data_IF_903484322103
#
_entry.id   IF_903484322103
#
_cell.length_a   1.000
_cell.length_b   1.000
_cell.length_c   1.000
_cell.angle_alpha   90.00
_cell.angle_beta   90.00
_cell.angle_gamma   90.00
#
_symmetry.space_group_name_H-M   'P 1'
#
loop_
_entity.id
_entity.type
_entity.pdbx_description
1 polymer ?
#
# COMPACT_ATOMS: atom_id res chain seq x y z
N UNK A 1 -34.25 30.40 26.75
CA UNK A 1 -35.53 29.78 26.94
C UNK A 1 -35.51 29.30 25.35
N UNK A 2 -35.49 28.12 24.99
CA UNK A 2 -35.94 27.54 23.85
C UNK A 2 -36.74 26.25 24.32
N UNK A 3 -37.56 26.15 23.14
CA UNK A 3 -39.01 24.80 24.29
C UNK A 3 -38.52 23.63 23.22
N UNK A 4 -38.64 22.57 23.63
CA UNK A 4 -40.04 21.11 23.35
C UNK A 4 -39.88 20.53 21.78
N UNK A 5 -39.32 19.79 21.58
CA UNK A 5 -40.53 18.53 21.00
C UNK A 5 -39.47 17.09 20.88
N UNK A 6 -40.21 16.15 21.64
CA UNK A 6 -40.94 14.95 21.35
C UNK A 6 -41.28 14.52 19.75
N UNK A 7 -40.94 13.30 19.58
CA UNK A 7 -41.50 12.04 20.07
C UNK A 7 -41.61 11.20 19.17
N UNK A 8 -41.30 9.83 19.96
CA UNK A 8 -42.09 8.24 19.57
C UNK A 8 -41.48 7.63 18.18
N UNK A 9 -40.74 6.96 17.77
CA UNK A 9 -41.72 5.32 17.86
C UNK A 9 -40.52 3.52 17.83
N UNK A 10 -40.80 2.68 18.44
CA UNK A 10 -40.72 1.56 18.10
C UNK A 10 -41.32 0.47 17.51
N UNK A 11 -40.39 -0.65 17.62
CA UNK A 11 -40.69 -2.01 16.68
C UNK A 11 -40.22 -2.46 15.06
N UNK A 12 -39.49 -3.60 15.03
CA UNK A 12 -39.74 -4.44 14.82
C UNK A 12 -39.46 -5.75 14.84
N UNK A 13 -39.52 -6.92 15.49
CA UNK A 13 -39.08 -8.37 15.49
C UNK A 13 -39.78 -9.02 13.95
N UNK A 14 -38.75 -9.88 14.09
CA UNK A 14 -39.13 -11.29 13.47
C UNK A 14 -38.07 -12.40 13.64
N UNK A 15 -37.75 -13.42 14.46
CA UNK A 15 -37.48 -14.71 14.36
C UNK A 15 -37.72 -15.83 13.52
N UNK A 16 -36.70 -16.02 12.81
CA UNK A 16 -36.76 -17.21 11.91
C UNK A 16 -36.35 -18.69 13.17
N UNK A 17 -37.48 -19.70 12.92
CA UNK A 17 -36.91 -20.68 13.83
C UNK A 17 -37.33 -21.95 12.77
N UNK A 18 -37.12 -22.98 13.51
CA UNK A 18 -37.27 -24.73 13.00
C UNK A 18 -36.39 -24.95 11.53
N UNK A 19 -36.20 -26.33 11.57
CA UNK A 19 -36.07 -27.37 12.18
C UNK A 19 -35.02 -28.79 11.40
N UNK A 20 -34.76 -29.38 11.94
CA UNK A 20 -34.69 -30.56 11.66
C UNK A 20 -33.49 -31.66 11.99
N UNK A 21 -33.50 -32.45 13.23
CA UNK A 21 -33.05 -33.85 13.32
C UNK A 21 -34.16 -34.64 12.88
N UNK A 22 -33.52 -35.75 12.03
CA UNK A 22 -33.22 -36.59 12.42
C UNK A 22 -32.86 -37.95 11.45
N UNK A 23 -31.81 -38.97 11.99
CA UNK A 23 -31.90 -40.73 11.70
C UNK A 23 -31.42 -41.38 10.59
N UNK A 24 -30.91 -42.44 10.58
CA UNK A 24 -30.24 -43.73 10.34
C UNK A 24 -30.64 -44.29 8.76
N UNK A 25 -29.03 -44.39 8.49
CA UNK A 25 -29.02 -45.81 8.10
C UNK A 25 -29.22 -47.21 7.06
N UNK A 26 -28.77 -47.31 6.49
CA UNK A 26 -28.42 -48.56 5.60
C UNK A 26 -28.06 -48.23 4.14
N UNK A 27 -27.26 -48.73 3.61
CA UNK A 27 -26.35 -49.87 3.56
C UNK A 27 -24.76 -49.90 3.45
N UNK A 28 -24.60 -51.04 3.83
CA UNK A 28 -23.31 -51.63 3.48
C UNK A 28 -23.75 -52.67 2.34
N UNK A 29 -23.02 -52.81 1.25
CA UNK A 29 -22.63 -53.87 -0.07
C UNK A 29 -21.57 -53.54 -0.15
N UNK A 30 -20.44 -54.41 0.03
CA UNK A 30 -18.68 -54.67 -0.46
C UNK A 30 -19.40 -55.21 -1.89
N UNK A 31 -18.45 -54.52 -2.68
CA UNK A 31 -17.75 -54.70 -4.10
C UNK A 31 -16.72 -53.93 -4.35
N UNK A 32 -15.58 -54.38 -4.35
CA UNK A 32 -14.22 -53.70 -4.93
C UNK A 32 -14.05 -52.99 -6.17
N UNK A 33 -13.64 -52.03 -6.05
CA UNK A 33 -13.12 -50.86 -7.45
C UNK A 33 -11.66 -50.34 -6.87
N UNK A 34 -10.48 -50.63 -7.06
CA UNK A 34 -9.54 -49.52 -6.98
C UNK A 34 -9.74 -48.42 -7.39
N UNK A 35 -10.05 -47.30 -6.24
CA UNK A 35 -10.07 -45.98 -6.98
C UNK A 35 -9.01 -44.95 -6.00
N UNK A 36 -8.29 -44.29 -6.47
CA UNK A 36 -6.31 -43.73 -5.99
C UNK A 36 -7.00 -42.80 -5.15
N UNK A 37 -6.39 -42.96 -3.75
CA UNK A 37 -6.59 -41.99 -3.49
C UNK A 37 -5.83 -40.47 -4.48
N UNK A 38 -6.47 -39.17 -3.89
CA UNK A 38 -5.91 -38.48 -4.21
C UNK A 38 -5.29 -38.08 -2.79
N UNK A 39 -3.90 -38.24 -3.08
CA UNK A 39 -2.95 -37.38 -2.40
C UNK A 39 -2.88 -35.95 -1.57
N UNK A 40 -3.15 -35.40 -1.07
CA UNK A 40 -3.19 -33.80 -0.67
C UNK A 40 -1.73 -33.29 -1.30
N UNK A 41 -1.68 -33.04 -2.87
CA UNK A 41 -0.69 -31.87 -3.41
C UNK A 41 -0.30 -30.98 -2.22
N UNK A 42 0.78 -30.41 -1.90
CA UNK A 42 1.03 -29.56 -1.22
C UNK A 42 0.53 -28.40 -2.12
N UNK A 43 -0.50 -27.47 -2.06
CA UNK A 43 -0.21 -26.16 -3.30
C UNK A 43 1.09 -25.41 -2.65
N UNK A 44 2.15 -26.05 -3.67
CA UNK A 44 3.21 -24.82 -3.57
C UNK A 44 2.10 -23.59 -4.16
N UNK A 45 2.32 -22.43 -3.39
CA UNK A 45 1.84 -21.43 -3.74
C UNK A 45 3.41 -21.26 -3.75
N UNK A 46 3.00 -20.69 -5.27
CA UNK A 46 4.78 -19.98 -5.44
C UNK A 46 4.50 -18.40 -5.02
N UNK A 47 4.83 -18.35 -4.03
CA UNK A 47 4.63 -17.02 -3.55
C UNK A 47 5.88 -16.55 -4.39
N UNK A 48 6.05 -15.74 -5.28
CA UNK A 48 6.77 -15.02 -5.97
C UNK A 48 6.54 -14.09 -4.42
N UNK A 49 8.26 -13.94 -4.04
CA UNK A 49 8.60 -12.77 -3.26
C UNK A 49 7.82 -11.68 -4.18
N UNK A 50 6.82 -10.83 -3.57
CA UNK A 50 6.24 -9.50 -3.84
C UNK A 50 7.80 -8.93 -3.59
N UNK A 51 8.91 -8.16 -4.74
CA UNK A 51 9.18 -7.19 -4.34
C UNK A 51 9.01 -6.38 -3.28
N UNK A 52 10.00 -6.06 -2.27
CA UNK A 52 9.52 -4.98 -1.11
C UNK A 52 9.98 -3.64 -1.93
N UNK A 53 9.64 -2.44 -1.53
CA UNK A 53 10.22 -1.19 -1.88
C UNK A 53 11.39 -0.98 -2.22
N UNK A 54 12.25 -1.17 -1.56
CA UNK A 54 13.85 -1.39 -1.62
C UNK A 54 14.40 -2.19 -2.47
N UNK A 55 13.66 -3.09 -3.24
CA UNK A 55 14.16 -3.89 -4.60
C UNK A 55 13.46 -3.17 -5.81
N UNK A 56 12.42 -2.20 -5.74
CA UNK A 56 12.28 -1.25 -6.75
C UNK A 56 12.69 -0.26 -6.57
N UNK A 57 13.46 0.70 -5.42
CA UNK A 57 14.03 1.73 -5.53
C UNK A 57 15.72 1.17 -6.00
N UNK A 58 16.20 -0.08 -5.83
CA UNK A 58 17.40 -0.89 -6.90
C UNK A 58 17.17 -0.33 -8.05
N UNK A 59 15.93 -1.26 -8.71
CA UNK A 59 15.69 -1.00 -10.25
C UNK A 59 15.52 0.52 -10.33
N UNK A 60 14.89 1.30 -10.16
CA UNK A 60 14.93 2.96 -10.22
C UNK A 60 16.58 3.58 -10.51
N UNK A 61 17.41 3.07 -9.57
CA UNK A 61 18.41 4.03 -9.45
C UNK A 61 19.34 3.15 -10.45
N UNK A 62 19.17 2.36 -11.31
CA UNK A 62 20.17 1.70 -12.33
C UNK A 62 18.80 1.82 -13.49
N UNK A 63 18.36 2.57 -13.36
CA UNK A 63 17.35 3.04 -15.00
C UNK A 63 16.29 2.54 -15.31
N UNK A 64 15.93 1.04 -14.62
CA UNK A 64 15.06 0.49 -15.14
C UNK A 64 12.99 1.09 -14.61
N UNK A 65 13.35 2.42 -14.90
CA UNK A 65 12.01 3.27 -14.20
C UNK A 65 10.88 2.67 -14.52
N UNK A 66 10.40 2.27 -15.77
CA UNK A 66 8.84 1.85 -15.81
C UNK A 66 8.71 0.58 -15.07
N UNK A 67 9.92 -0.38 -14.66
CA UNK A 67 9.76 -1.55 -14.05
C UNK A 67 9.37 -1.15 -12.61
N UNK A 68 10.24 -0.60 -12.67
CA UNK A 68 10.07 0.33 -10.91
C UNK A 68 8.59 0.58 -10.23
N UNK A 69 8.67 1.23 -11.57
CA UNK A 69 7.22 2.17 -11.31
C UNK A 69 5.67 0.91 -11.44
N UNK A 70 5.88 0.09 -12.77
CA UNK A 70 4.78 -1.16 -12.33
C UNK A 70 4.99 -1.35 -11.43
N UNK A 71 6.16 -1.63 -10.56
CA UNK A 71 5.91 -2.55 -9.45
C UNK A 71 5.66 -1.83 -8.04
N UNK A 72 5.77 -0.61 -7.76
CA UNK A 72 4.98 -0.14 -6.90
C UNK A 72 3.60 -0.03 -7.22
N UNK A 73 3.09 0.28 -8.59
CA UNK A 73 1.61 -0.22 -8.59
C UNK A 73 0.74 -1.46 -8.10
N UNK A 74 1.64 -2.24 -9.02
CA UNK A 74 1.29 -3.97 -8.61
C UNK A 74 1.51 -4.31 -6.76
N UNK A 75 2.59 -3.64 -6.50
CA UNK A 75 3.00 -3.88 -4.57
C UNK A 75 1.79 -2.97 -4.06
N UNK A 76 1.67 -1.62 -4.43
CA UNK A 76 0.06 -1.33 -3.61
C UNK A 76 -0.90 -1.75 -3.45
N UNK A 77 -1.19 -2.98 -4.55
CA UNK A 77 -2.66 -3.48 -5.02
C UNK A 77 -1.69 -5.36 -3.90
N UNK A 78 -0.99 -5.70 -3.71
CA UNK A 78 -0.66 -6.96 -3.53
C UNK A 78 -1.13 -7.10 -1.81
N UNK A 79 -1.29 -8.50 -1.39
CA UNK A 79 -1.49 -8.97 -0.08
C UNK A 79 -0.35 -8.23 0.88
N UNK A 80 0.60 -7.82 0.38
CA UNK A 80 1.95 -6.85 1.62
C UNK A 80 1.00 -5.91 1.75
N UNK A 81 0.44 -5.05 0.89
CA UNK A 81 -0.20 -3.60 1.10
C UNK A 81 0.73 -3.02 1.61
N UNK A 82 0.56 -2.34 2.76
CA UNK A 82 1.60 -1.04 3.23
C UNK A 82 2.96 -1.58 4.06
N UNK A 83 2.65 -2.72 4.52
CA UNK A 83 3.89 -3.51 4.70
C UNK A 83 5.00 -3.34 3.46
N UNK A 84 5.00 -4.10 2.35
CA UNK A 84 5.49 -4.54 1.04
C UNK A 84 6.09 -2.61 0.92
N UNK A 85 5.14 -1.36 1.11
CA UNK A 85 5.46 -0.37 0.41
C UNK A 85 6.67 0.35 1.98
N UNK A 86 6.60 -0.21 2.73
CA UNK A 86 7.53 0.84 3.78
C UNK A 86 9.07 0.81 3.36
N UNK A 87 9.66 2.09 3.65
CA UNK A 87 10.80 1.85 3.57
C UNK A 87 12.02 1.36 4.61
N UNK A 88 11.28 1.06 5.32
CA UNK A 88 12.46 0.68 6.95
C UNK A 88 10.87 0.44 7.77
N UNK A 89 11.04 -0.85 8.69
CA UNK A 89 10.54 -1.38 9.42
C UNK A 89 11.00 -1.12 10.69
N UNK A 90 11.38 0.44 10.92
CA UNK A 90 11.74 0.65 12.56
C UNK A 90 11.31 1.70 13.02
N UNK A 91 11.25 1.91 14.31
CA UNK A 91 10.59 3.11 14.46
C UNK A 91 11.69 4.36 14.80
N UNK A 92 11.52 5.64 15.12
CA UNK A 92 12.17 6.42 15.22
C UNK A 92 13.17 6.09 17.06
N UNK A 93 12.41 5.41 17.73
CA UNK A 93 13.59 5.26 19.00
C UNK A 93 14.55 3.94 18.82
N UNK A 94 14.05 3.15 17.92
CA UNK A 94 14.81 1.81 17.55
C UNK A 94 15.94 2.60 16.99
N UNK A 95 15.86 3.62 15.95
CA UNK A 95 17.24 3.76 15.53
C UNK A 95 17.98 4.91 16.00
N UNK A 96 17.04 5.72 17.27
CA UNK A 96 18.06 6.01 17.88
C UNK A 96 18.73 5.25 19.32
N UNK A 97 18.20 4.21 19.72
CA UNK A 97 19.03 3.15 20.19
C UNK A 97 20.49 2.55 19.43
N UNK A 98 20.69 2.46 18.22
CA UNK A 98 21.83 2.25 17.66
C UNK A 98 23.10 2.71 17.96
N UNK A 99 24.07 1.91 18.23
CA UNK A 99 25.80 2.65 18.36
C UNK A 99 25.80 3.62 17.50
N UNK A 100 26.24 4.27 17.21
CA UNK A 100 27.02 5.70 16.95
C UNK A 100 27.43 5.59 15.51
N UNK A 101 28.29 4.49 15.33
CA UNK A 101 28.71 3.66 13.54
C UNK A 101 27.83 3.37 12.83
N UNK A 102 26.83 2.32 13.89
CA UNK A 102 25.59 1.53 12.90
C UNK A 102 24.82 3.00 12.26
N UNK A 103 24.16 4.04 13.63
CA UNK A 103 23.44 4.81 13.07
C UNK A 103 23.96 5.94 12.04
N UNK A 104 25.23 6.60 12.08
CA UNK A 104 25.79 6.70 11.06
C UNK A 104 25.76 6.33 9.68
N UNK A 105 26.01 5.28 9.77
CA UNK A 105 25.92 3.79 8.43
C UNK A 105 24.02 4.13 7.92
N UNK A 106 23.49 4.21 8.53
CA UNK A 106 22.08 3.60 8.11
C UNK A 106 21.73 4.70 7.43
N UNK A 107 22.02 6.09 8.62
CA UNK A 107 21.37 7.55 8.42
C UNK A 107 22.06 7.51 6.84
N UNK A 108 23.55 7.09 6.44
CA UNK A 108 23.64 7.52 4.89
C UNK A 108 22.56 6.74 3.96
N UNK A 109 22.70 5.53 4.33
CA UNK A 109 21.62 4.86 3.50
C UNK A 109 20.15 5.46 2.95
N UNK A 110 20.03 5.51 4.82
CA UNK A 110 18.42 6.53 4.46
C UNK A 110 18.36 7.40 3.51
N UNK A 111 19.31 8.56 3.37
CA UNK A 111 19.15 9.64 2.92
C UNK A 111 19.38 9.51 1.33
N UNK A 112 20.09 8.22 0.95
CA UNK A 112 19.89 8.17 -0.27
C UNK A 112 18.91 7.64 -0.73
N UNK A 113 18.20 6.49 -0.17
CA UNK A 113 17.37 5.97 -0.61
C UNK A 113 16.10 6.65 -0.60
N UNK A 114 16.20 7.66 0.30
CA UNK A 114 14.96 8.71 0.48
C UNK A 114 14.70 9.91 -1.04
N UNK A 115 16.27 10.08 -1.56
CA UNK A 115 16.76 10.72 -2.40
C UNK A 115 15.24 9.91 -3.85
N UNK A 116 16.15 8.67 -4.20
CA UNK A 116 15.50 7.74 -4.67
C UNK A 116 14.06 7.66 -4.95
N UNK A 117 13.03 7.46 -3.63
CA UNK A 117 12.23 7.05 -3.09
C UNK A 117 11.19 8.74 -3.58
N UNK A 118 11.78 9.95 -3.16
CA UNK A 118 11.38 11.29 -3.79
C UNK A 118 11.24 11.25 -5.61
N UNK A 119 12.16 10.91 -6.29
CA UNK A 119 12.81 10.69 -7.42
C UNK A 119 11.29 10.34 -8.01
N UNK A 120 11.33 8.50 -7.50
CA UNK A 120 10.06 7.58 -7.89
C UNK A 120 8.61 8.00 -8.21
N UNK A 121 8.21 8.91 -6.49
CA UNK A 121 7.00 9.26 -6.68
C UNK A 121 6.96 11.01 -7.72
N UNK A 122 7.43 11.50 -7.88
CA UNK A 122 7.48 12.24 -8.65
C UNK A 122 7.56 11.47 -10.20
N UNK A 123 8.25 10.72 -10.83
CA UNK A 123 7.79 10.23 -11.61
C UNK A 123 6.11 9.82 -12.18
N UNK A 124 6.03 8.80 -11.04
CA UNK A 124 4.49 8.38 -10.83
C UNK A 124 3.62 9.45 -11.08
N UNK A 125 3.77 10.41 -10.09
CA UNK A 125 3.19 11.45 -10.66
C UNK A 125 3.05 12.50 -11.64
N UNK A 126 4.06 12.62 -12.17
CA UNK A 126 4.19 12.78 -13.75
C UNK A 126 3.20 12.11 -14.53
N UNK A 127 3.22 10.73 -14.18
CA UNK A 127 3.05 9.63 -15.63
C UNK A 127 1.12 9.74 -15.57
N UNK A 128 0.87 10.15 -14.11
CA UNK A 128 -0.72 10.62 -14.24
C UNK A 128 -1.02 11.09 -14.36
N UNK A 129 -0.40 12.55 -14.49
CA UNK A 129 -1.02 13.83 -15.25
C UNK A 129 -0.72 13.47 -16.75
N UNK A 130 0.22 12.79 -17.15
CA UNK A 130 -0.07 12.23 -18.24
C UNK A 130 -1.36 11.64 -18.94
N UNK A 131 -2.05 10.54 -17.64
CA UNK A 131 -2.40 9.37 -18.95
C UNK A 131 -3.91 10.45 -18.57
N UNK A 132 -4.20 11.05 -17.39
CA UNK A 132 -5.00 12.23 -17.24
C UNK A 132 -5.48 13.39 -18.62
N UNK A 133 -4.08 13.65 -18.63
CA UNK A 133 -4.02 14.88 -20.00
C UNK A 133 -4.57 13.99 -21.35
N UNK A 134 -4.18 12.65 -21.10
CA UNK A 134 -4.66 11.86 -22.42
C UNK A 134 -6.21 11.14 -22.18
N UNK A 135 -6.88 11.66 -21.37
CA UNK A 135 -8.17 10.96 -20.99
C UNK A 135 -8.29 9.53 -20.70
N UNK A 136 -6.77 8.90 -19.87
CA UNK A 136 -6.94 7.71 -19.28
C UNK A 136 -6.95 7.96 -17.97
N UNK A 137 -8.63 7.73 -17.28
CA UNK A 137 -8.61 8.65 -16.03
C UNK A 137 -8.65 6.94 -15.01
N UNK A 138 -8.89 6.11 -15.58
CA UNK A 138 -8.63 4.53 -14.81
C UNK A 138 -6.75 4.93 -14.41
N UNK A 139 -5.93 4.74 -15.55
CA UNK A 139 -4.44 4.76 -15.06
C UNK A 139 -3.95 5.64 -14.12
N UNK A 140 -4.62 7.00 -14.35
CA UNK A 140 -4.01 7.96 -13.60
C UNK A 140 -4.61 8.12 -12.23
N UNK A 141 -6.14 7.71 -11.97
CA UNK A 141 -6.35 6.95 -10.45
C UNK A 141 -5.70 6.03 -10.28
N UNK A 142 -5.32 5.03 -10.81
CA UNK A 142 -4.24 4.07 -10.31
C UNK A 142 -3.12 4.43 -9.79
N UNK A 143 -2.19 5.42 -10.67
CA UNK A 143 -1.32 5.72 -10.71
C UNK A 143 -1.20 7.08 -8.96
N UNK A 144 -2.16 7.50 -9.06
CA UNK A 144 -3.20 8.23 -7.58
C UNK A 144 -2.96 7.73 -6.30
N UNK A 145 -3.23 6.41 -6.55
CA UNK A 145 -3.71 5.92 -5.21
C UNK A 145 -2.39 5.09 -4.87
N UNK A 146 -2.03 4.24 -6.02
CA UNK A 146 -0.60 4.02 -5.76
C UNK A 146 0.60 4.89 -4.81
N UNK A 147 0.64 5.94 -5.03
CA UNK A 147 1.27 7.10 -4.41
C UNK A 147 0.92 7.59 -3.04
N UNK A 148 -0.69 7.32 -3.69
CA UNK A 148 -1.25 7.81 -1.87
C UNK A 148 -0.53 6.54 -0.46
N UNK A 149 -0.88 5.30 -1.17
CA UNK A 149 -0.28 3.45 -0.53
C UNK A 149 0.59 4.12 -0.23
N UNK A 150 1.84 4.83 -1.13
CA UNK A 150 3.23 4.87 -0.91
C UNK A 150 3.55 5.72 0.22
N UNK A 151 2.80 7.27 0.24
CA UNK A 151 2.89 7.93 1.60
C UNK A 151 2.53 7.95 2.33
N UNK A 152 1.40 6.64 2.62
CA UNK A 152 0.75 6.12 4.22
C UNK A 152 1.51 5.55 4.75
N UNK A 153 2.37 4.41 3.65
CA UNK A 153 2.83 3.14 4.73
C UNK A 153 3.98 3.77 5.01
N UNK A 154 4.64 5.22 4.48
CA UNK A 154 6.07 6.01 4.93
C UNK A 154 5.24 6.62 6.23
N UNK A 155 4.45 7.03 6.49
CA UNK A 155 4.37 7.82 7.33
C UNK A 155 3.83 7.69 8.96
N UNK A 156 3.73 8.30 9.92
CA UNK A 156 3.20 7.87 11.25
C UNK A 156 4.93 7.77 12.30
N UNK A 157 4.17 7.49 13.48
CA UNK A 157 5.48 7.21 14.61
C UNK A 157 6.21 6.25 14.26
N UNK A 158 5.80 4.57 13.38
CA UNK A 158 6.03 3.59 13.14
C UNK A 158 7.57 3.12 12.45
N UNK A 159 7.99 4.82 11.84
CA UNK A 159 8.88 5.22 10.98
C UNK A 159 10.12 5.98 11.39
N UNK A 160 11.14 5.90 11.30
CA UNK A 160 12.16 6.99 11.29
C UNK A 160 11.86 8.68 11.43
N UNK A 161 11.87 9.93 12.18
CA UNK A 161 10.93 11.28 11.25
C UNK A 161 11.44 11.38 10.13
N UNK A 162 12.86 11.28 9.42
CA UNK A 162 13.62 11.93 7.98
C UNK A 162 12.33 11.34 7.20
N UNK A 163 11.85 9.78 7.09
CA UNK A 163 10.92 8.58 6.17
C UNK A 163 9.51 9.69 6.63
N UNK A 164 8.94 9.97 7.27
CA UNK A 164 7.55 10.28 7.79
C UNK A 164 7.36 11.80 7.51
N UNK A 165 8.62 12.70 7.27
CA UNK A 165 8.77 14.16 6.69
C UNK A 165 8.74 13.78 5.15
N UNK A 166 9.65 12.82 4.40
CA UNK A 166 9.10 12.81 3.26
C UNK A 166 8.23 12.04 2.32
N UNK A 167 7.60 11.49 3.09
CA UNK A 167 5.99 11.10 2.83
C UNK A 167 5.00 12.11 2.98
N UNK A 168 5.13 12.68 4.15
CA UNK A 168 4.48 14.24 4.15
C UNK A 168 4.66 14.74 3.58
N UNK A 169 5.83 15.34 2.86
CA UNK A 169 5.81 16.07 1.40
C UNK A 169 5.51 15.49 0.12
N UNK A 170 5.41 14.44 0.49
CA UNK A 170 4.82 13.56 -1.08
C UNK A 170 2.97 13.77 -1.21
N UNK A 171 2.30 13.07 0.14
CA UNK A 171 1.40 13.63 0.21
C UNK A 171 0.81 15.14 -0.49
N UNK A 172 1.40 15.95 0.51
CA UNK A 172 1.11 17.62 0.52
C UNK A 172 1.52 17.69 -1.27
N UNK A 173 2.42 17.57 -1.70
CA UNK A 173 3.21 17.86 -2.87
C UNK A 173 2.69 17.36 -4.29
N UNK A 174 2.46 16.06 -4.02
CA UNK A 174 2.39 15.57 -5.45
C UNK A 174 0.89 14.47 -4.91
N UNK A 175 0.16 14.13 -3.80
CA UNK A 175 -1.08 13.16 -3.97
C UNK A 175 -2.38 14.45 -3.88
N UNK A 176 -2.33 15.77 -2.94
CA UNK A 176 -3.11 16.65 -2.84
C UNK A 176 -3.84 17.07 -3.62
N UNK A 177 -2.40 17.88 -4.05
CA UNK A 177 -3.04 18.92 -5.47
C UNK A 177 -3.45 17.82 -6.56
N UNK A 178 -4.84 18.76 -7.28
CA UNK A 178 -4.82 18.12 -8.50
C UNK A 178 -4.18 18.09 -9.88
N UNK A 179 -4.58 16.83 -10.13
CA UNK A 179 -3.44 16.81 -11.32
C UNK A 179 -3.28 17.58 -12.77
N UNK A 180 -4.33 18.75 -13.03
CA UNK A 180 -3.93 19.54 -13.77
C UNK A 180 -3.12 21.10 -12.31
N UNK A 181 -3.06 20.69 -12.10
CA UNK A 181 -2.84 21.80 -10.79
C UNK A 181 -0.50 22.55 -11.46
N UNK A 182 -0.77 23.23 -12.47
CA UNK A 182 0.68 23.71 -12.59
C UNK A 182 1.56 23.90 -11.16
N UNK A 183 2.73 22.77 -11.31
CA UNK A 183 3.33 23.33 -10.24
C UNK A 183 3.88 24.69 -9.76
N UNK A 184 3.34 25.34 -8.70
CA UNK A 184 4.14 26.58 -8.03
C UNK A 184 5.59 26.87 -8.43
N UNK A 185 5.67 27.46 -9.95
CA UNK A 185 6.90 27.56 -10.21
C UNK A 185 7.48 28.55 -8.62
N UNK A 186 8.41 28.26 -8.16
CA UNK A 186 9.41 29.27 -6.88
C UNK A 186 9.58 30.12 -7.79
N UNK A 187 9.65 31.52 -7.11
CA UNK A 187 9.85 32.99 -7.54
C UNK A 187 11.50 32.87 -8.10
N UNK A 188 12.01 32.91 -9.35
CA UNK A 188 13.36 32.48 -9.57
C UNK A 188 13.69 34.03 -8.56
N UNK A 189 15.01 33.86 -7.97
CA UNK A 189 15.60 35.35 -6.98
C UNK A 189 15.62 35.95 -8.32
N UNK A 190 15.40 37.02 -8.54
CA UNK A 190 15.78 38.49 -9.11
C UNK A 190 17.17 38.58 -8.19
N UNK A 191 18.59 38.41 -8.60
CA UNK A 191 19.62 38.92 -8.54
C UNK A 191 19.42 40.22 -8.34
N UNK A 192 20.41 40.45 -7.62
CA UNK A 192 20.91 41.98 -7.25
C UNK A 192 21.54 42.65 -8.50
#
# INVERSE_FOLDING_TARGET
MKLHSRLLAASIVCSVTLNGCDRQQSSQVDAGAAEARPSPRPAVESTVPASDIRELLTKWSVGEEDAAVAGVVELSRSAAGADGLRLYAMTEQQFAALPVEQRTALQSEMLDSLQHLRALAREIRRRASDAAAAGRTDEADGLIESLRGLARANSGPEVPLAVDMVAKAIQEKLVDPPLDAVPATAPTPSSP
#
